data_IF_318664673769
#
_entry.id   IF_318664673769
#
_cell.length_a   1.000
_cell.length_b   1.000
_cell.length_c   1.000
_cell.angle_alpha   90.00
_cell.angle_beta   90.00
_cell.angle_gamma   90.00
#
_symmetry.space_group_name_H-M   'P 1'
#
loop_
_entity.id
_entity.type
_entity.pdbx_description
1 polymer ?
#
# COMPACT_ATOMS: atom_id res chain seq x y z
N UNK A 1 7.37 11.47 -4.75
CA UNK A 1 6.26 12.31 -4.08
C UNK A 1 5.06 11.20 -3.95
N UNK A 2 4.47 11.59 -2.51
CA UNK A 2 3.43 10.44 -2.45
C UNK A 2 2.18 10.23 -3.37
N UNK A 3 2.08 9.02 -3.52
CA UNK A 3 0.76 8.95 -4.68
C UNK A 3 -0.40 9.39 -4.11
N UNK A 4 -1.23 10.46 -4.34
CA UNK A 4 -2.65 10.79 -3.90
C UNK A 4 -3.67 9.62 -3.73
N UNK A 5 -3.85 9.47 -1.69
CA UNK A 5 -4.81 8.54 -1.56
C UNK A 5 -6.41 8.51 -2.72
N UNK A 6 -6.76 7.42 -3.41
CA UNK A 6 -8.14 7.44 -3.51
C UNK A 6 -9.44 7.87 -2.90
N UNK A 7 -10.26 8.22 -3.64
CA UNK A 7 -11.95 8.62 -2.85
C UNK A 7 -12.61 7.61 -1.70
N UNK A 8 -11.92 5.88 -2.37
CA UNK A 8 -12.32 5.36 -1.35
C UNK A 8 -11.06 4.80 -0.12
N UNK A 9 -10.72 5.18 -0.23
CA UNK A 9 -9.76 5.44 1.53
C UNK A 9 -10.22 6.30 2.41
N UNK A 10 -11.15 5.90 3.32
CA UNK A 10 -11.64 6.35 4.26
C UNK A 10 -11.61 6.32 5.63
N UNK A 11 -10.83 5.11 6.14
CA UNK A 11 -10.80 5.03 7.30
C UNK A 11 -8.90 5.13 7.69
N UNK A 12 -8.59 5.52 8.69
CA UNK A 12 -6.95 5.53 9.31
C UNK A 12 -6.44 4.58 8.48
N UNK A 13 -7.29 3.12 9.11
CA UNK A 13 -6.73 1.81 8.71
C UNK A 13 -6.65 1.75 7.05
N UNK A 14 -7.49 2.33 6.37
CA UNK A 14 -7.60 2.04 4.75
C UNK A 14 -5.99 3.20 4.48
N UNK A 15 -5.99 3.87 5.13
CA UNK A 15 -4.63 4.87 5.22
C UNK A 15 -3.14 4.19 5.08
N UNK A 16 -3.42 3.85 6.28
CA UNK A 16 -2.47 2.46 6.30
C UNK A 16 -2.16 1.91 5.71
N UNK A 17 -2.94 1.33 5.27
CA UNK A 17 -2.95 0.11 4.37
C UNK A 17 -2.14 0.70 2.96
N UNK A 18 -3.32 2.18 2.14
CA UNK A 18 -2.23 2.70 1.18
C UNK A 18 -0.81 3.18 1.45
N UNK A 19 -0.10 3.75 2.59
CA UNK A 19 1.58 4.45 2.89
C UNK A 19 1.73 2.56 2.60
N UNK A 20 1.65 1.38 3.56
CA UNK A 20 2.09 -0.54 2.92
C UNK A 20 2.18 0.00 1.48
N UNK A 21 1.37 0.05 0.92
CA UNK A 21 1.23 -0.43 -0.31
C UNK A 21 2.34 0.51 -1.12
N UNK A 22 2.36 2.28 -0.72
CA UNK A 22 3.34 2.91 -1.55
C UNK A 22 4.72 1.92 -1.17
N UNK A 23 5.10 1.81 -0.30
CA UNK A 23 6.53 1.26 0.53
C UNK A 23 6.76 -0.04 -0.16
N UNK A 24 5.80 -1.10 -0.73
CA UNK A 24 5.74 -2.13 -1.69
C UNK A 24 6.30 -1.65 -2.45
N UNK A 25 5.52 -1.03 -3.24
CA UNK A 25 6.15 -0.34 -4.87
C UNK A 25 6.85 0.01 -4.87
N UNK A 26 7.26 1.44 -3.83
CA UNK A 26 8.71 1.44 -3.79
C UNK A 26 10.05 0.53 -3.69
N UNK A 27 9.91 -0.58 -2.77
CA UNK A 27 11.08 -1.51 -3.02
C UNK A 27 10.74 -2.31 -3.98
N UNK A 28 9.57 -2.55 -4.83
CA UNK A 28 9.66 -3.54 -6.29
C UNK A 28 9.69 -2.32 -7.19
N UNK A 29 10.47 -1.29 -7.24
CA UNK A 29 10.80 -0.48 -8.15
C UNK A 29 9.70 0.07 -9.23
N UNK A 30 7.94 -0.12 -8.58
CA UNK A 30 6.98 0.54 -8.93
C UNK A 30 6.79 2.13 -8.70
N UNK A 31 7.41 2.91 -7.71
CA UNK A 31 6.84 3.69 -7.06
C UNK A 31 5.87 4.82 -7.52
N UNK A 32 5.98 5.14 -8.94
CA UNK A 32 4.84 5.55 -9.26
C UNK A 32 3.88 5.32 -10.46
N UNK A 33 3.73 3.86 -10.15
CA UNK A 33 3.05 3.16 -10.82
C UNK A 33 1.38 3.03 -10.15
N UNK A 34 0.36 4.02 -10.09
CA UNK A 34 -0.64 3.87 -9.60
C UNK A 34 -1.36 2.85 -9.60
N UNK A 35 -1.56 1.94 -10.25
CA UNK A 35 -2.23 0.96 -10.95
C UNK A 35 -1.31 -0.10 -9.77
N UNK A 36 -0.01 -0.10 -9.96
CA UNK A 36 0.53 -1.10 -8.81
C UNK A 36 0.06 -0.94 -7.56
N UNK A 37 0.32 0.07 -6.71
CA UNK A 37 -0.27 0.55 -5.53
C UNK A 37 -1.64 0.28 -5.55
N UNK A 38 -2.73 0.49 -5.78
CA UNK A 38 -3.78 0.34 -5.87
C UNK A 38 -4.31 -1.17 -5.66
N UNK A 39 -3.45 -1.91 -6.67
CA UNK A 39 -3.48 -3.30 -6.23
C UNK A 39 -2.97 -3.71 -4.98
N UNK A 40 -2.00 -3.80 -4.70
CA UNK A 40 -1.34 -3.72 -3.30
C UNK A 40 -1.99 -3.57 -2.39
N UNK A 41 -2.38 -2.18 -2.08
CA UNK A 41 -4.02 -1.56 -1.26
C UNK A 41 -5.06 -2.50 -1.44
N UNK A 42 -5.65 -3.07 -2.30
CA UNK A 42 -6.40 -3.45 -1.94
C UNK A 42 -6.28 -5.36 -1.48
N UNK A 43 -5.07 -5.69 -2.03
CA UNK A 43 -4.54 -7.06 -1.28
C UNK A 43 -4.37 -7.04 0.31
N UNK A 44 -3.84 -5.88 0.17
CA UNK A 44 -3.69 -5.46 1.91
C UNK A 44 -5.30 -5.81 2.89
N UNK A 45 -6.10 -5.00 1.96
CA UNK A 45 -7.36 -5.01 2.96
C UNK A 45 -8.36 -6.13 2.58
N UNK A 46 -8.14 -6.52 1.86
CA UNK A 46 -8.87 -8.17 1.56
C UNK A 46 -8.32 -8.92 2.53
N UNK A 47 -6.91 -8.91 3.52
CA UNK A 47 -6.02 -9.54 3.68
C UNK A 47 -5.53 -10.99 2.65
N UNK A 48 -5.44 -10.47 1.70
CA UNK A 48 -5.13 -11.51 0.61
C UNK A 48 -3.29 -11.40 0.76
N UNK A 49 -3.10 -10.25 1.14
CA UNK A 49 -1.49 -10.04 1.43
C UNK A 49 -2.02 -9.75 2.66
N UNK A 50 -0.93 -10.49 3.73
CA UNK A 50 0.04 -9.28 4.74
C UNK A 50 1.32 -9.00 4.72
N UNK A 51 1.15 -7.44 5.38
CA UNK A 51 2.15 -6.93 5.78
C UNK A 51 3.26 -7.52 6.63
N UNK A 52 4.54 -7.32 6.04
CA UNK A 52 5.70 -8.38 6.85
C UNK A 52 5.80 -7.74 8.27
N UNK A 53 5.99 -8.75 9.19
CA UNK A 53 5.76 -8.83 10.26
C UNK A 53 7.08 -8.87 10.77
N UNK A 54 7.81 -8.91 9.88
CA UNK A 54 9.70 -8.65 10.16
C UNK A 54 10.26 -7.75 10.43
N UNK A 55 10.65 -6.69 11.32
CA UNK A 55 11.32 -5.79 11.44
C UNK A 55 12.45 -5.92 11.98
N UNK A 56 13.42 -5.80 10.90
CA UNK A 56 15.18 -5.62 10.98
C UNK A 56 15.25 -5.03 11.93
N UNK A 57 15.68 -5.09 13.11
CA UNK A 57 17.08 -4.81 13.88
C UNK A 57 18.19 -4.24 13.51
#
# INVERSE_FOLDING_TARGET
>A
MSLKPPKYVKTVRDLIYWYYAELIARAAGFKDNYGFVVSRWKKLKSGQMKWSSTIRD
#
